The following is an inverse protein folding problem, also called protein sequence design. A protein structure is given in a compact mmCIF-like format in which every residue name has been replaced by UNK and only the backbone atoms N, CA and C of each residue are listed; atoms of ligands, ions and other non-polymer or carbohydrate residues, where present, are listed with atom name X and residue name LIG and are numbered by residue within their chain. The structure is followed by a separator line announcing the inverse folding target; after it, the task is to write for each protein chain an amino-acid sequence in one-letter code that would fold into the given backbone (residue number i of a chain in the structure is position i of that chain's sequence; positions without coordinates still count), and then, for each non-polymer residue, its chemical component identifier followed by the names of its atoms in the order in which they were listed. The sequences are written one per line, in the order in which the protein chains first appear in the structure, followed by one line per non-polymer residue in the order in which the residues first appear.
data_IF_019697352235
#
_entry.id   IF_019697352235
#
_cell.length_a   1.000
_cell.length_b   1.000
_cell.length_c   1.000
_cell.angle_alpha   90.00
_cell.angle_beta   90.00
_cell.angle_gamma   90.00
#
_symmetry.space_group_name_H-M   'P 1'
#
loop_
_entity.id
_entity.type
_entity.pdbx_description
1 polymer ?
#
# COMPACT_ATOMS: atom_id res chain seq x y z
N UNK A 1 0.68 1.17 -24.65
CA UNK A 1 -0.67 -0.20 -25.57
C UNK A 1 -1.73 1.30 -25.83
N UNK A 2 -3.03 0.99 -26.52
CA UNK A 2 -3.84 1.47 -26.77
C UNK A 2 -4.51 1.81 -25.63
N UNK A 3 -4.99 1.19 -25.19
CA UNK A 3 -5.87 0.15 -23.96
C UNK A 3 -5.53 1.37 -22.85
N UNK A 4 -4.12 1.17 -22.47
CA UNK A 4 -3.75 2.04 -20.87
C UNK A 4 -3.35 3.27 -21.31
N UNK A 5 -3.73 3.86 -23.02
CA UNK A 5 -3.63 5.26 -22.97
C UNK A 5 -5.23 5.85 -22.91
N UNK A 6 -5.96 5.07 -23.67
CA UNK A 6 -7.10 5.18 -23.60
C UNK A 6 -8.00 5.39 -21.57
N UNK A 7 -7.41 4.55 -21.38
CA UNK A 7 -7.79 4.81 -19.99
C UNK A 7 -7.27 6.02 -19.06
N UNK A 8 -6.20 5.95 -19.41
CA UNK A 8 -5.22 7.52 -18.47
C UNK A 8 -6.28 8.53 -19.27
N UNK A 9 -6.47 9.05 -20.83
CA UNK A 9 -7.24 9.86 -21.35
C UNK A 9 -8.92 9.92 -20.42
N UNK A 10 -9.37 8.84 -20.31
CA UNK A 10 -10.95 8.58 -19.67
C UNK A 10 -10.66 9.11 -18.49
N UNK A 11 -10.00 8.84 -17.46
CA UNK A 11 -9.83 9.37 -16.31
C UNK A 11 -9.11 10.37 -15.82
N UNK A 12 -8.61 11.41 -16.71
CA UNK A 12 -7.85 11.98 -16.69
C UNK A 12 -8.82 13.50 -15.78
N UNK A 13 -9.85 13.81 -16.35
CA UNK A 13 -10.95 14.33 -15.37
C UNK A 13 -11.34 13.79 -14.46
N UNK A 14 -11.58 12.98 -14.14
CA UNK A 14 -11.72 12.17 -12.29
C UNK A 14 -10.70 12.57 -11.74
N UNK A 15 -9.52 12.24 -12.25
CA UNK A 15 -8.28 12.44 -11.60
C UNK A 15 -8.04 13.66 -10.78
N UNK A 16 -8.25 14.75 -11.71
CA UNK A 16 -8.12 16.00 -11.52
C UNK A 16 -9.25 16.76 -10.16
N UNK A 17 -10.64 16.56 -10.33
CA UNK A 17 -11.32 16.46 -9.69
C UNK A 17 -11.07 15.77 -8.27
N UNK A 18 -10.75 14.87 -7.89
CA UNK A 18 -10.18 14.24 -6.62
C UNK A 18 -9.17 15.16 -6.28
N UNK A 19 -8.34 15.48 -7.03
CA UNK A 19 -6.97 16.28 -7.00
C UNK A 19 -7.64 16.81 -6.54
N UNK A 20 -8.45 17.93 -7.48
CA UNK A 20 -9.14 19.40 -6.40
C UNK A 20 -10.15 19.11 -5.55
N UNK A 21 -10.20 18.41 -4.50
CA UNK A 21 -11.20 18.20 -3.77
C UNK A 21 -10.69 18.63 -2.41
N UNK A 22 -11.25 19.31 -1.62
CA UNK A 22 -11.06 19.55 -0.22
C UNK A 22 -10.48 18.68 1.03
N UNK A 23 -10.89 17.37 0.66
CA UNK A 23 -9.93 16.10 1.18
C UNK A 23 -8.67 16.09 0.81
N UNK A 24 -8.48 16.11 -0.83
CA UNK A 24 -7.08 16.18 -0.87
C UNK A 24 -6.55 17.40 -0.45
N UNK A 25 -6.55 18.16 -1.01
CA UNK A 25 -6.45 19.41 0.18
C UNK A 25 -6.30 19.30 1.73
N UNK A 26 -6.83 18.89 2.57
CA UNK A 26 -6.82 18.82 3.91
C UNK A 26 -5.78 17.55 4.05
N UNK A 27 -5.91 16.47 3.11
CA UNK A 27 -5.10 15.57 3.42
C UNK A 27 -3.32 16.00 2.94
N UNK A 28 -2.83 16.80 2.10
CA UNK A 28 -1.87 17.21 2.23
C UNK A 28 -1.29 18.42 2.64
N UNK A 29 -1.87 19.02 3.58
CA UNK A 29 -1.53 19.70 5.09
C UNK A 29 -1.67 18.46 5.81
N UNK A 30 -2.26 17.96 6.22
CA UNK A 30 -1.72 16.54 7.43
C UNK A 30 -0.47 15.64 6.63
N UNK A 31 -0.30 15.48 5.72
CA UNK A 31 1.16 15.10 5.52
C UNK A 31 2.63 16.26 5.24
N UNK A 32 2.45 17.00 5.62
CA UNK A 32 3.18 18.33 5.92
C UNK A 32 3.41 17.94 7.56
N UNK A 33 2.33 17.38 8.31
CA UNK A 33 2.17 17.04 9.99
C UNK A 33 3.49 15.92 10.10
N UNK A 34 4.32 15.71 10.39
CA UNK A 34 5.03 14.71 10.63
C UNK A 34 4.60 13.44 11.11
N UNK A 35 3.79 13.38 12.39
CA UNK A 35 3.14 12.59 12.95
C UNK A 35 2.05 11.71 12.33
N UNK A 36 1.13 12.45 11.43
CA UNK A 36 0.80 11.44 10.54
C UNK A 36 0.77 11.03 9.70
N UNK A 37 1.97 11.53 8.90
CA UNK A 37 2.53 10.43 7.93
C UNK A 37 3.66 9.66 8.10
N UNK A 38 4.05 9.56 9.85
CA UNK A 38 4.55 8.93 10.43
C UNK A 38 3.41 7.21 10.26
N UNK A 39 2.79 7.60 11.10
CA UNK A 39 1.50 6.44 10.98
C UNK A 39 1.25 6.14 9.83
N UNK A 40 0.92 6.79 8.55
CA UNK A 40 0.47 6.81 7.38
C UNK A 40 1.49 5.51 6.99
N UNK A 41 2.92 5.93 7.01
CA UNK A 41 4.40 5.17 6.80
C UNK A 41 4.15 3.50 7.53
N UNK A 42 3.44 3.85 9.19
CA UNK A 42 3.63 2.67 9.56
C UNK A 42 2.39 1.56 8.87
N UNK A 43 1.24 2.10 8.56
CA UNK A 43 -0.08 1.54 8.16
C UNK A 43 0.31 0.36 6.58
N UNK A 44 1.09 1.90 5.85
CA UNK A 44 1.75 1.25 4.28
C UNK A 44 2.14 -0.56 4.87
N UNK A 45 3.41 0.07 5.67
CA UNK A 45 4.27 -1.17 6.06
C UNK A 45 3.47 -2.18 6.27
N UNK A 46 2.48 -2.55 7.07
CA UNK A 46 1.59 -3.44 7.46
C UNK A 46 0.89 -3.42 6.39
N UNK A 47 0.34 -3.07 5.60
CA UNK A 47 -0.35 -3.46 4.29
C UNK A 47 0.22 -4.09 3.10
N UNK A 48 1.40 -3.94 2.76
CA UNK A 48 2.50 -4.11 2.30
C UNK A 48 3.31 -6.03 2.52
N UNK A 49 3.41 -5.51 3.88
CA UNK A 49 4.40 -7.18 4.28
C UNK A 49 2.96 -7.96 3.97
N UNK A 50 1.95 -7.51 4.15
CA UNK A 50 0.54 -8.95 4.33
C UNK A 50 0.69 -9.50 2.73
N UNK A 51 0.41 -8.43 1.93
CA UNK A 51 0.48 -8.46 0.28
C UNK A 51 1.97 -9.20 -0.02
N UNK A 52 2.77 -8.72 0.41
CA UNK A 52 4.42 -9.34 0.15
C UNK A 52 4.19 -10.97 0.49
N UNK A 53 3.86 -11.46 1.48
CA UNK A 53 3.82 -12.56 2.59
C UNK A 53 2.91 -13.70 1.36
N UNK A 54 1.60 -12.76 0.94
CA UNK A 54 0.31 -13.95 0.18
C UNK A 54 1.04 -13.54 -0.45
N UNK A 55 1.82 -13.10 -1.91
CA UNK A 55 2.00 -13.55 -3.47
C UNK A 55 3.05 -14.16 -3.36
N UNK A 56 4.50 -14.38 -1.96
CA UNK A 56 5.22 -15.18 -2.00
C UNK A 56 4.31 -16.78 -1.60
N UNK A 57 3.62 -17.08 -0.61
CA UNK A 57 3.05 -17.94 -0.31
C UNK A 57 2.23 -18.70 -1.73
N UNK A 58 1.55 -18.17 -2.60
CA UNK A 58 0.93 -18.39 -3.91
C UNK A 58 2.06 -18.09 -5.51
N UNK A 59 3.37 -18.69 -4.86
CA UNK A 59 4.35 -18.16 -5.97
C UNK A 59 4.53 -19.72 -6.81
N UNK A 60 3.67 -20.53 -6.57
CA UNK A 60 3.58 -21.95 -7.49
C UNK A 60 1.78 -21.60 -8.27
N UNK A 61 1.28 -20.73 -8.18
CA UNK A 61 0.16 -20.69 -8.19
C UNK A 61 0.11 -20.28 -9.66
N UNK A 62 -0.52 -20.48 -10.97
CA UNK A 62 -0.30 -20.34 -12.40
C UNK A 62 -0.48 -19.16 -12.72
N UNK A 63 -0.99 -18.17 -12.46
CA UNK A 63 -1.08 -16.78 -12.45
C UNK A 63 -0.26 -15.72 -11.58
N UNK A 64 -0.78 -15.77 -10.43
CA UNK A 64 0.29 -15.02 -9.79
C UNK A 64 1.49 -15.74 -9.05
N UNK A 65 1.94 -16.76 -10.11
CA UNK A 65 3.30 -17.15 -9.78
C UNK A 65 4.13 -16.20 -11.08
N UNK A 66 3.51 -16.20 -11.96
CA UNK A 66 4.37 -15.15 -12.61
C UNK A 66 4.54 -13.64 -12.40
N UNK A 67 3.96 -13.29 -10.83
CA UNK A 67 4.18 -11.79 -10.72
C UNK A 67 5.72 -12.22 -10.03
N UNK A 68 6.73 -11.31 -10.27
CA UNK A 68 8.18 -10.59 -9.84
C UNK A 68 8.14 -9.59 -8.64
N UNK A 69 8.49 -10.82 -7.54
CA UNK A 69 8.32 -10.28 -6.62
C UNK A 69 8.98 -8.98 -6.22
N UNK A 70 10.21 -8.50 -6.90
CA UNK A 70 11.28 -7.42 -6.86
C UNK A 70 11.01 -5.95 -7.23
N UNK A 71 9.72 -6.43 -8.60
CA UNK A 71 8.74 -5.23 -8.63
C UNK A 71 8.10 -4.69 -8.16
N UNK A 72 7.78 -5.34 -7.11
CA UNK A 72 6.51 -5.12 -5.97
C UNK A 72 7.04 -5.10 -4.74
N UNK A 73 8.56 -5.22 -4.55
CA UNK A 73 9.23 -4.93 -3.19
C UNK A 73 8.66 -3.49 -2.50
N UNK A 74 8.41 -3.18 -1.71
CA UNK A 74 8.17 -1.84 -1.11
C UNK A 74 7.87 -2.06 0.74
N UNK A 75 8.47 -3.40 1.01
CA UNK A 75 8.63 -3.73 2.47
C UNK A 75 9.78 -2.78 3.15
N UNK A 76 10.96 -3.17 1.81
CA UNK A 76 12.32 -3.27 2.38
C UNK A 76 12.66 -1.33 2.60
N UNK A 77 12.01 -0.44 1.17
CA UNK A 77 11.98 1.08 1.22
C UNK A 77 11.23 1.70 2.39
N UNK A 78 10.03 0.70 2.76
CA UNK A 78 9.06 1.25 4.36
C UNK A 78 9.80 1.05 5.47
N UNK A 79 10.34 -0.41 5.60
CA UNK A 79 11.62 -0.35 6.62
C UNK A 79 12.98 0.92 6.89
N UNK A 80 13.15 1.13 5.85
CA UNK A 80 14.30 2.18 5.93
C UNK A 80 13.45 3.14 6.74
N UNK A 81 12.31 4.11 6.06
CA UNK A 81 11.58 4.77 6.61
C UNK A 81 11.33 4.88 8.02
N UNK A 82 10.27 3.87 8.35
CA UNK A 82 10.15 3.69 9.67
C UNK A 82 11.54 3.91 10.40
N UNK A 83 12.42 3.07 10.39
CA UNK A 83 14.11 3.45 11.13
C UNK A 83 14.11 5.03 11.24
N UNK A 84 14.27 5.42 10.39
CA UNK A 84 14.15 6.94 10.24
C UNK A 84 13.46 7.93 10.95
N UNK A 85 12.04 7.55 11.18
CA UNK A 85 11.11 8.04 11.31
C UNK A 85 10.85 7.99 13.19
N UNK A 86 11.19 6.28 13.48
CA UNK A 86 11.08 5.76 15.16
C UNK A 86 11.81 5.26 15.32
N UNK A 87 13.26 5.00 14.85
CA UNK A 87 14.79 4.57 15.40
C UNK A 87 14.95 3.29 15.09
N UNK A 88 15.91 3.42 15.21
CA UNK A 88 16.24 1.22 15.74
C UNK A 88 15.09 0.42 16.38
N UNK A 89 14.30 0.92 17.44
CA UNK A 89 13.11 -0.46 17.77
C UNK A 89 11.89 0.43 17.24
N UNK A 90 12.42 0.96 16.04
CA UNK A 90 10.72 1.13 15.39
C UNK A 90 9.55 -0.19 15.52
N UNK A 91 10.16 -1.36 15.29
CA UNK A 91 9.00 -2.56 15.25
C UNK A 91 8.24 -2.71 16.79
N UNK A 92 9.23 -2.44 17.52
CA UNK A 92 8.01 -2.27 18.91
C UNK A 92 7.52 -1.25 19.13
N UNK A 93 7.68 -0.10 18.46
CA UNK A 93 6.18 1.23 18.49
C UNK A 93 5.08 1.38 17.73
N UNK A 94 5.77 0.81 16.60
CA UNK A 94 4.31 0.94 15.52
C UNK A 94 3.04 -0.59 15.70
N UNK A 95 2.05 -0.05 15.30
CA UNK A 95 0.88 -0.84 15.65
C UNK A 95 0.10 -0.45 14.41
N UNK A 96 -0.41 -1.55 13.80
CA UNK A 96 -1.67 -0.88 12.91
C UNK A 96 -2.96 -0.65 13.08
N UNK A 97 -3.61 0.55 12.42
CA UNK A 97 -4.98 0.97 12.70
C UNK A 97 -5.88 -0.03 12.53
N UNK A 98 -6.78 -0.03 13.20
CA UNK A 98 -7.78 -0.77 13.01
C UNK A 98 -8.77 -0.71 11.95
N UNK A 99 -8.88 0.16 10.89
CA UNK A 99 -8.84 -0.05 9.29
C UNK A 99 -7.45 -0.66 8.70
N UNK A 100 -5.91 -0.12 8.61
CA UNK A 100 -5.48 -1.13 8.41
C UNK A 100 -5.38 -2.75 8.68
N UNK A 101 -5.69 -3.10 10.00
CA UNK A 101 -5.64 -4.46 10.30
C UNK A 101 -7.03 -5.08 9.54
N UNK A 102 -7.86 -3.96 9.60
CA UNK A 102 -9.75 -4.72 8.36
C UNK A 102 -8.82 -4.95 7.05
N UNK A 103 -8.42 -3.88 6.87
CA UNK A 103 -7.63 -4.12 4.74
C UNK A 103 -6.39 -5.21 4.99
N UNK A 104 -6.02 -5.63 5.57
CA UNK A 104 -4.59 -6.22 6.25
C UNK A 104 -5.76 -8.20 6.16
N UNK A 105 -6.83 -7.94 6.89
CA UNK A 105 -7.62 -9.30 7.09
C UNK A 105 -8.34 -9.45 5.64
N UNK A 106 -8.69 -8.80 4.99
CA UNK A 106 -9.35 -8.57 3.41
C UNK A 106 -8.57 -9.06 2.85
N UNK A 107 -6.99 -8.60 2.62
CA UNK A 107 -6.16 -9.09 1.72
C UNK A 107 -5.96 -10.80 1.83
N UNK A 108 -5.40 -11.22 3.35
CA UNK A 108 -5.42 -12.85 3.63
C UNK A 108 -6.45 -13.28 3.11
N UNK A 109 -7.99 -12.54 2.92
CA UNK A 109 -9.00 -13.90 2.90
C UNK A 109 -9.27 -13.78 1.35
N UNK A 110 -9.08 -12.49 0.39
CA UNK A 110 -9.07 -12.62 -0.68
C UNK A 110 -7.77 -13.88 -1.38
N UNK A 111 -6.54 -13.42 -1.19
CA UNK A 111 -5.45 -14.56 -1.35
C UNK A 111 -5.74 -15.66 -1.07
N UNK A 112 -6.77 -16.12 -0.16
CA UNK A 112 -7.36 -17.54 0.04
C UNK A 112 -8.38 -18.18 -0.63
N UNK A 113 -9.32 -17.55 -0.51
CA UNK A 113 -10.43 -17.62 -1.77
C UNK A 113 -10.55 -17.23 -3.07
N UNK A 114 -9.66 -16.28 -3.81
CA UNK A 114 -9.82 -15.43 -4.72
C UNK A 114 -8.78 -14.73 -5.63
N UNK A 115 -6.88 -15.83 -5.19
CA UNK A 115 -6.08 -14.94 -5.10
C UNK A 115 -5.78 -13.98 -6.49
N UNK A 116 -6.46 -14.38 -7.66
CA UNK A 116 -6.40 -13.85 -9.08
C UNK A 116 -7.13 -11.93 -8.94
N UNK A 117 -7.54 -11.86 -7.54
CA UNK A 117 -8.32 -10.52 -7.14
C UNK A 117 -7.35 -9.63 -7.20
#
# INVERSE_FOLDING_TARGET
MAFSKELKIGTKKSHSAAENTSFVASFLRGVVNKESYKKLVSDLYFVYSAMEEEVEKLKDHPIIGQIQLSDLNRVDALEQDLRFYYGPIWRSIITPSEACNQYVNRIREVAKNEPEL
#
